data_IF_705936255758
#
_entry.id   IF_705936255758
#
_cell.length_a   1.000
_cell.length_b   1.000
_cell.length_c   1.000
_cell.angle_alpha   90.00
_cell.angle_beta   90.00
_cell.angle_gamma   90.00
#
_symmetry.space_group_name_H-M   'P 1'
#
loop_
_entity.id
_entity.type
_entity.pdbx_description
1 polymer ?
#
# COMPACT_ATOMS: atom_id res chain seq x y z
N UNK A 1 2.75 -14.28 -2.89
CA UNK A 1 1.94 -14.26 -2.42
C UNK A 1 0.76 -15.04 -2.43
N UNK A 2 0.24 -15.80 -1.09
CA UNK A 2 -1.02 -17.12 -2.10
C UNK A 2 -2.09 -16.66 -2.37
N UNK A 3 -2.92 -17.11 -2.83
CA UNK A 3 -4.54 -17.33 -3.81
C UNK A 3 -5.38 -16.30 -2.40
N UNK A 4 -4.86 -17.05 -0.88
CA UNK A 4 -5.73 -17.33 -0.10
C UNK A 4 -5.61 -15.88 0.80
N UNK A 5 -4.53 -15.27 0.36
CA UNK A 5 -4.13 -13.82 0.94
C UNK A 5 -4.72 -12.91 0.54
N UNK A 6 -5.45 -12.60 -1.25
CA UNK A 6 -6.70 -12.30 -1.81
C UNK A 6 -7.75 -12.36 -0.46
N UNK A 7 -8.16 -13.45 -0.36
CA UNK A 7 -9.67 -13.44 0.91
C UNK A 7 -9.25 -12.84 2.31
N UNK A 8 -7.90 -13.26 2.35
CA UNK A 8 -8.05 -12.99 4.20
C UNK A 8 -7.97 -11.66 3.94
N UNK A 9 -6.73 -10.69 3.40
CA UNK A 9 -6.76 -9.29 3.15
C UNK A 9 -8.34 -8.48 2.81
N UNK A 10 -8.52 -7.68 4.19
CA UNK A 10 -8.97 -5.94 3.26
C UNK A 10 -8.64 -4.94 2.52
N UNK A 11 -7.40 -5.15 2.84
CA UNK A 11 -6.42 -4.18 1.94
C UNK A 11 -4.70 -4.32 1.76
N UNK A 12 -4.57 -4.75 0.53
CA UNK A 12 -3.19 -4.97 0.16
C UNK A 12 -2.28 -3.68 -0.70
N UNK A 13 -1.32 -3.88 -0.44
CA UNK A 13 -0.70 -2.34 -0.57
C UNK A 13 0.62 -2.90 -1.31
N UNK A 14 1.09 -2.00 -2.63
CA UNK A 14 1.81 -2.20 -3.45
C UNK A 14 3.07 -1.43 -3.30
N UNK A 15 4.36 -1.43 -3.31
CA UNK A 15 5.45 -0.41 -3.33
C UNK A 15 5.54 0.17 -4.36
N UNK A 16 5.23 -0.08 -5.39
CA UNK A 16 5.40 -0.18 -7.06
C UNK A 16 4.59 -0.09 -8.02
N UNK A 17 4.75 -0.38 -9.34
CA UNK A 17 3.61 -0.18 -10.21
C UNK A 17 4.18 -1.79 -10.92
N UNK A 18 5.22 -2.20 -10.66
CA UNK A 18 5.86 -3.78 -11.12
C UNK A 18 4.97 -4.31 -10.23
N UNK A 19 5.00 -4.32 -8.58
CA UNK A 19 4.55 -4.87 -7.98
C UNK A 19 2.62 -5.04 -7.77
N UNK A 20 2.28 -3.70 -8.48
CA UNK A 20 0.56 -3.87 -8.35
C UNK A 20 0.57 -4.58 -9.65
N UNK A 21 0.93 -4.04 -10.81
CA UNK A 21 0.89 -5.12 -12.26
C UNK A 21 0.75 -6.78 -11.83
N UNK A 22 1.17 -7.08 -11.19
CA UNK A 22 1.45 -8.41 -10.99
C UNK A 22 0.29 -9.44 -9.90
N UNK A 23 0.53 -8.37 -8.77
CA UNK A 23 -0.75 -8.77 -7.75
C UNK A 23 -2.32 -8.71 -8.74
N UNK A 24 -2.48 -7.35 -9.89
CA UNK A 24 -3.73 -7.63 -10.61
C UNK A 24 -3.47 -8.57 -11.75
N UNK A 25 -2.69 -9.14 -12.10
CA UNK A 25 -2.40 -10.26 -12.79
C UNK A 25 -2.95 -11.46 -12.01
N UNK A 26 -2.59 -12.01 -10.62
CA UNK A 26 -2.55 -12.60 -9.97
C UNK A 26 -4.28 -13.02 -9.12
N UNK A 27 -4.77 -11.58 -8.92
CA UNK A 27 -5.89 -11.12 -8.39
C UNK A 27 -7.23 -12.18 -8.79
N UNK A 28 -8.02 -12.67 -7.93
CA UNK A 28 -9.06 -13.40 -8.33
C UNK A 28 -10.58 -12.01 -8.89
N UNK A 29 -11.42 -12.17 -9.48
CA UNK A 29 -12.22 -11.66 -10.39
C UNK A 29 -13.00 -10.74 -9.45
N UNK A 30 -13.22 -9.77 -8.90
CA UNK A 30 -14.09 -8.83 -7.99
C UNK A 30 -13.21 -8.40 -6.27
N UNK A 31 -12.23 -9.06 -6.66
CA UNK A 31 -11.25 -9.13 -5.26
C UNK A 31 -10.17 -7.83 -6.00
N UNK A 32 -10.00 -7.22 -6.82
CA UNK A 32 -9.20 -6.46 -7.38
C UNK A 32 -9.07 -4.74 -6.31
N UNK A 33 -10.60 -4.46 -6.26
CA UNK A 33 -11.24 -3.25 -5.55
C UNK A 33 -9.71 -3.17 -4.13
N UNK A 34 -9.31 -4.13 -3.23
CA UNK A 34 -8.62 -3.95 -2.44
C UNK A 34 -6.94 -3.58 -2.52
N UNK A 35 -6.81 -3.79 -3.90
CA UNK A 35 -5.44 -3.48 -4.16
C UNK A 35 -5.20 -1.73 -4.86
N UNK A 36 -4.35 -1.74 -3.55
CA UNK A 36 -3.53 -0.20 -3.84
C UNK A 36 -2.08 0.22 -3.90
N UNK A 37 -1.63 1.20 -4.18
CA UNK A 37 -0.16 1.78 -4.08
C UNK A 37 -0.16 2.26 -2.60
N UNK A 38 1.05 1.88 -1.45
CA UNK A 38 1.18 2.73 -0.17
C UNK A 38 1.08 3.92 -0.48
N UNK A 39 1.92 4.38 -1.15
CA UNK A 39 1.96 6.20 -1.46
C UNK A 39 0.45 6.86 -1.98
N UNK A 40 -0.39 6.32 -2.17
CA UNK A 40 -1.33 6.94 -2.72
C UNK A 40 -2.34 7.15 -1.00
N UNK A 41 -1.84 6.75 0.18
CA UNK A 41 -1.48 7.36 1.41
C UNK A 41 -0.96 8.60 1.69
N UNK A 42 -0.12 8.66 0.98
CA UNK A 42 0.93 9.62 1.60
C UNK A 42 0.53 11.18 1.95
N UNK A 43 0.90 11.99 2.83
CA UNK A 43 0.69 13.32 2.84
C UNK A 43 1.71 14.65 2.20
N UNK A 44 2.81 13.98 3.12
CA UNK A 44 3.79 15.04 2.97
C UNK A 44 4.93 15.11 1.79
N UNK A 45 5.05 13.57 0.74
CA UNK A 45 5.82 13.36 -0.22
C UNK A 45 4.84 12.96 -1.47
N UNK A 46 5.10 13.64 -2.29
CA UNK A 46 4.42 13.49 -3.70
C UNK A 46 4.98 12.18 -4.33
N UNK A 47 6.14 11.33 -4.20
CA UNK A 47 6.24 10.14 -4.56
C UNK A 47 5.30 8.91 -5.38
N UNK A 48 5.06 9.15 -6.41
CA UNK A 48 3.90 8.12 -6.87
C UNK A 48 4.12 6.10 -6.11
N UNK A 49 5.68 6.11 -5.65
CA UNK A 49 5.88 4.79 -5.68
C UNK A 49 7.07 4.80 -4.25
N UNK A 50 7.27 3.62 -3.64
CA UNK A 50 8.02 3.59 -2.95
C UNK A 50 9.33 3.39 -3.79
N UNK A 51 10.56 3.59 -3.75
CA UNK A 51 11.67 3.25 -4.65
C UNK A 51 12.38 1.59 -4.06
N UNK A 52 12.73 1.13 -4.70
CA UNK A 52 13.96 0.22 -4.55
C UNK A 52 15.27 0.78 -3.89
N UNK A 53 15.41 0.02 -2.41
CA UNK A 53 16.35 1.01 -1.81
C UNK A 53 17.71 0.15 -1.52
N UNK A 54 17.98 -0.15 -2.86
CA UNK A 54 19.27 -1.17 -3.19
C UNK A 54 20.26 -0.87 -3.86
N UNK A 55 19.40 0.53 -4.74
CA UNK A 55 20.85 0.79 -5.97
C UNK A 55 20.75 2.33 -5.18
N UNK A 56 20.31 2.79 -3.66
CA UNK A 56 20.66 4.19 -3.27
C UNK A 56 21.77 3.98 -2.03
N UNK A 57 22.60 2.81 -1.79
CA UNK A 57 23.51 2.85 -0.25
C UNK A 57 22.50 2.94 0.44
N UNK A 58 22.96 3.81 2.09
CA UNK A 58 22.18 4.11 3.37
C UNK A 58 21.04 5.04 2.88
N UNK A 59 21.37 5.72 1.68
CA UNK A 59 20.22 7.22 1.71
C UNK A 59 18.97 6.54 1.02
N UNK A 60 19.21 5.29 0.49
CA UNK A 60 17.94 4.45 -0.24
C UNK A 60 17.23 4.21 0.89
N UNK A 61 17.54 3.58 1.92
CA UNK A 61 16.61 2.69 2.89
C UNK A 61 15.86 4.08 3.55
N UNK A 62 17.02 4.98 3.87
CA UNK A 62 16.29 6.65 4.81
C UNK A 62 15.15 6.72 4.46
N UNK A 63 15.37 7.05 2.43
CA UNK A 63 14.29 7.55 1.85
C UNK A 63 13.13 6.60 1.65
N UNK A 64 12.84 5.50 1.72
CA UNK A 64 12.58 4.44 1.87
C UNK A 64 11.30 4.35 3.37
N UNK A 65 12.19 4.29 4.05
CA UNK A 65 11.46 4.74 5.77
C UNK A 65 10.42 5.49 5.48
N UNK A 66 10.93 7.21 5.71
CA UNK A 66 10.27 8.55 5.62
C UNK A 66 9.40 8.16 4.51
N UNK A 67 9.18 7.60 3.01
CA UNK A 67 8.11 7.50 2.23
C UNK A 67 6.57 6.31 3.23
N UNK A 68 7.54 5.43 3.70
CA UNK A 68 6.36 4.09 4.72
C UNK A 68 6.02 4.35 5.12
N UNK A 69 6.57 5.95 6.67
CA UNK A 69 5.97 6.29 7.66
C UNK A 69 4.81 7.53 7.50
N UNK A 70 5.21 7.90 6.34
CA UNK A 70 4.15 9.29 5.80
C UNK A 70 2.69 8.46 5.47
N UNK A 71 2.98 7.07 4.40
CA UNK A 71 1.49 6.90 3.99
C UNK A 71 1.19 5.86 5.20
N UNK A 72 1.72 5.15 5.95
CA UNK A 72 1.32 4.47 7.05
C UNK A 72 0.51 5.58 7.95
N UNK A 73 1.08 7.03 8.22
CA UNK A 73 0.11 7.81 8.70
C UNK A 73 -1.24 8.17 8.46
N UNK A 74 -0.91 8.33 6.65
CA UNK A 74 -2.33 8.43 6.12
C UNK A 74 -2.89 7.55 6.39
N UNK A 75 -2.99 6.35 6.31
CA UNK A 75 -3.33 5.09 5.87
C UNK A 75 -4.40 4.70 7.34
N UNK A 76 -3.59 5.02 8.73
CA UNK A 76 -3.80 4.95 9.52
C UNK A 76 -5.69 5.96 9.55
N UNK A 77 -5.35 6.88 9.26
CA UNK A 77 -6.54 8.01 9.03
C UNK A 77 -7.64 7.34 8.42
N UNK A 78 -7.29 6.85 6.76
CA UNK A 78 -8.66 6.05 6.40
C UNK A 78 -9.04 5.28 6.89
N UNK A 79 -8.16 3.98 7.56
CA UNK A 79 -8.61 2.90 8.35
C UNK A 79 -9.88 3.25 9.39
N UNK A 80 -9.48 3.98 10.54
CA UNK A 80 -9.67 4.50 11.18
C UNK A 80 -11.40 4.86 10.67
N UNK A 81 -11.20 5.94 10.02
CA UNK A 81 -12.85 6.05 9.21
C UNK A 81 -13.43 4.99 8.80
N UNK A 82 -13.08 4.08 8.37
CA UNK A 82 -13.28 3.32 8.03
C UNK A 82 -14.20 1.84 8.92
N UNK A 83 -13.37 1.88 9.91
CA UNK A 83 -13.62 1.37 10.78
C UNK A 83 -14.87 1.77 12.20
N UNK A 84 -15.09 3.07 11.99
CA UNK A 84 -15.81 3.60 12.30
C UNK A 84 -17.34 3.84 11.75
N UNK A 85 -17.16 3.63 10.07
CA UNK A 85 -18.76 3.52 9.37
C UNK A 85 -19.01 2.34 9.60
N UNK A 86 -18.27 1.24 9.73
CA UNK A 86 -18.53 -0.26 9.96
C UNK A 86 -19.20 -0.65 11.36
N UNK A 87 -18.54 0.56 12.27
CA UNK A 87 -19.18 0.04 13.43
C UNK A 87 -20.59 1.22 13.81
N UNK A 88 -20.78 1.58 12.88
CA UNK A 88 -22.51 2.52 13.09
C UNK A 88 -23.15 1.95 12.17
N UNK A 89 -23.35 0.63 11.21
CA UNK A 89 -24.24 0.10 10.37
C UNK A 89 -24.41 -1.18 10.84
#
# INVERSE_FOLDING_TARGET
MSQDDYHDFDLILAMDWENLALLQQQCPRGQKHKLHLLMRFAGEHDAATVPDPYYGGSEGFNTVLDYVEDACQGLIEVVRRRATMYAAA
#
